data_IF_881770142634
#
_entry.id   IF_881770142634
#
_cell.length_a   1.000
_cell.length_b   1.000
_cell.length_c   1.000
_cell.angle_alpha   90.00
_cell.angle_beta   90.00
_cell.angle_gamma   90.00
#
_symmetry.space_group_name_H-M   'P 1'
#
loop_
_entity.id
_entity.type
_entity.pdbx_description
1 polymer ?
#
# COMPACT_ATOMS: atom_id res chain seq x y z
N UNK A 1 20.84 13.90 -4.05
CA UNK A 1 19.86 13.51 -5.46
C UNK A 1 19.05 12.54 -4.64
N UNK A 2 18.10 12.93 -5.29
CA UNK A 2 17.10 11.61 -5.03
C UNK A 2 17.23 10.85 -6.16
N UNK A 3 16.95 9.43 -5.92
CA UNK A 3 17.32 8.32 -7.20
C UNK A 3 16.03 8.03 -7.78
N UNK A 4 15.52 7.82 -8.99
CA UNK A 4 14.14 7.54 -9.40
C UNK A 4 13.90 6.08 -8.62
N UNK A 5 12.63 5.86 -8.76
CA UNK A 5 12.24 5.20 -7.85
C UNK A 5 11.59 3.84 -8.72
N UNK A 6 11.76 3.76 -9.59
CA UNK A 6 11.94 2.83 -10.39
C UNK A 6 12.54 1.35 -10.43
N UNK A 7 13.72 1.51 -9.93
CA UNK A 7 15.43 0.94 -9.28
C UNK A 7 15.35 0.12 -8.08
N UNK A 8 13.84 0.25 -7.34
CA UNK A 8 14.26 -0.27 -5.92
C UNK A 8 14.03 -1.74 -6.00
N UNK A 9 14.90 -2.43 -5.74
CA UNK A 9 14.69 -3.94 -5.99
C UNK A 9 13.67 -4.53 -4.80
N UNK A 10 13.49 -4.52 -3.80
CA UNK A 10 12.12 -4.86 -3.10
C UNK A 10 11.12 -5.06 -3.86
N UNK A 11 10.89 -3.60 -4.16
CA UNK A 11 9.16 -3.35 -4.52
C UNK A 11 8.87 -4.04 -5.82
N UNK A 12 10.35 -4.22 -6.79
CA UNK A 12 10.74 -5.32 -8.07
C UNK A 12 10.38 -6.53 -7.75
N UNK A 13 10.67 -7.11 -6.30
CA UNK A 13 10.62 -8.35 -6.10
C UNK A 13 9.31 -8.86 -5.32
N UNK A 14 8.85 -7.61 -4.59
CA UNK A 14 7.39 -7.78 -4.57
C UNK A 14 6.36 -7.90 -5.37
N UNK A 15 6.83 -7.15 -6.50
CA UNK A 15 5.18 -6.87 -7.76
C UNK A 15 6.01 -8.39 -8.27
N UNK A 16 7.21 -8.47 -8.90
CA UNK A 16 7.30 -9.70 -9.73
C UNK A 16 6.89 -11.23 -8.33
N UNK A 17 6.80 -11.10 -7.36
CA UNK A 17 5.99 -12.22 -6.52
C UNK A 17 4.67 -12.27 -6.63
N UNK A 18 4.00 -11.00 -6.60
CA UNK A 18 2.77 -10.81 -6.70
C UNK A 18 2.07 -11.04 -8.21
N UNK A 19 3.27 -10.52 -8.88
CA UNK A 19 2.42 -11.10 -10.45
C UNK A 19 2.55 -12.50 -10.62
N UNK A 20 3.67 -13.59 -10.23
CA UNK A 20 3.75 -14.92 -10.46
C UNK A 20 2.45 -15.65 -9.57
N UNK A 21 2.20 -15.01 -8.27
CA UNK A 21 0.98 -15.39 -7.61
C UNK A 21 -0.45 -15.47 -8.33
N UNK A 22 -0.51 -14.31 -8.61
CA UNK A 22 -1.84 -14.36 -9.45
C UNK A 22 -1.60 -14.75 -11.14
N UNK A 23 -0.89 -14.92 -11.56
CA UNK A 23 -0.42 -15.69 -12.54
C UNK A 23 -1.07 -17.22 -12.10
N UNK A 24 -0.34 -18.00 -10.68
CA UNK A 24 -0.68 -19.42 -10.58
C UNK A 24 -2.07 -19.74 -9.90
N UNK A 25 -2.87 -18.90 -9.21
CA UNK A 25 -4.53 -18.84 -8.99
C UNK A 25 -5.46 -19.08 -10.34
N UNK A 26 -4.41 -18.41 -11.11
CA UNK A 26 -5.94 -18.77 -12.97
C UNK A 26 -4.84 -19.87 -13.58
N UNK A 27 -3.94 -20.90 -12.70
CA UNK A 27 -3.50 -21.80 -14.03
C UNK A 27 -4.17 -23.17 -13.51
N UNK A 28 -5.14 -23.47 -13.87
CA UNK A 28 -5.42 -24.44 -14.71
C UNK A 28 -5.54 -24.49 -16.21
N UNK A 29 -4.39 -24.86 -16.81
CA UNK A 29 -4.41 -24.15 -18.98
C UNK A 29 -3.47 -23.36 -19.05
N UNK A 30 -2.10 -23.68 -18.93
CA UNK A 30 -1.45 -23.20 -20.36
C UNK A 30 -1.35 -22.14 -20.95
N UNK A 31 -0.35 -21.19 -20.73
CA UNK A 31 0.06 -19.76 -21.58
C UNK A 31 -1.04 -18.95 -21.62
N UNK A 32 -0.87 -17.69 -20.84
CA UNK A 32 -1.10 -16.16 -20.95
C UNK A 32 -0.78 -15.62 -21.81
N UNK A 33 -1.39 -15.33 -22.89
CA UNK A 33 -0.63 -15.17 -24.50
C UNK A 33 0.15 -13.96 -24.10
N UNK A 34 0.01 -13.63 -23.45
CA UNK A 34 0.85 -11.47 -23.10
C UNK A 34 2.28 -12.41 -21.96
N UNK A 35 2.29 -13.06 -21.11
CA UNK A 35 3.26 -13.41 -20.56
C UNK A 35 4.45 -13.66 -21.40
N UNK A 36 5.42 -13.57 -21.18
CA UNK A 36 6.92 -13.61 -22.13
C UNK A 36 7.23 -14.92 -21.12
N UNK A 37 7.30 -16.41 -22.00
CA UNK A 37 7.84 -17.77 -21.14
C UNK A 37 8.96 -17.43 -20.55
N UNK A 38 9.88 -17.16 -21.19
CA UNK A 38 11.54 -17.03 -20.80
C UNK A 38 11.67 -16.09 -20.14
N UNK A 39 10.93 -14.74 -20.10
CA UNK A 39 10.81 -13.84 -18.31
C UNK A 39 10.03 -14.56 -17.53
N UNK A 40 9.23 -15.47 -17.38
CA UNK A 40 8.73 -16.26 -16.83
C UNK A 40 9.64 -17.45 -15.80
N UNK A 41 10.61 -17.90 -16.91
CA UNK A 41 10.97 -19.17 -16.50
C UNK A 41 12.06 -18.56 -15.62
N UNK A 42 12.71 -17.21 -15.95
CA UNK A 42 13.67 -16.72 -15.17
C UNK A 42 13.47 -16.16 -13.96
N UNK A 43 11.82 -15.45 -13.75
CA UNK A 43 11.79 -15.34 -12.43
C UNK A 43 11.10 -16.51 -11.66
N UNK A 44 10.28 -17.02 -12.19
CA UNK A 44 10.38 -18.83 -11.51
C UNK A 44 11.70 -19.44 -10.63
N UNK A 45 13.10 -19.25 -11.81
CA UNK A 45 13.80 -20.13 -11.67
C UNK A 45 14.89 -19.08 -10.34
N UNK A 46 14.56 -17.85 -10.58
CA UNK A 46 15.06 -17.01 -9.11
C UNK A 46 13.96 -16.51 -8.27
N UNK A 47 12.66 -17.74 -8.04
CA UNK A 47 11.95 -18.13 -7.06
C UNK A 47 12.28 -19.14 -6.35
N UNK A 48 12.74 -20.16 -7.16
CA UNK A 48 13.61 -21.53 -6.52
C UNK A 48 15.00 -21.59 -6.30
N UNK A 49 15.56 -20.77 -6.80
CA UNK A 49 17.24 -20.61 -6.62
C UNK A 49 17.52 -19.15 -6.36
N UNK A 50 16.89 -18.38 -5.63
CA UNK A 50 16.93 -16.51 -5.45
C UNK A 50 18.24 -16.34 -5.08
N UNK A 51 18.13 -15.38 -6.19
CA UNK A 51 19.71 -15.08 -6.23
C UNK A 51 20.56 -14.47 -5.00
N UNK A 52 21.29 -15.32 -4.86
CA UNK A 52 21.54 -15.18 -3.24
C UNK A 52 21.72 -13.91 -2.71
N UNK A 53 20.85 -13.85 -1.94
CA UNK A 53 20.52 -12.64 -1.60
C UNK A 53 21.30 -11.78 -0.45
N UNK A 54 22.47 -11.10 -0.95
CA UNK A 54 23.63 -10.76 -0.66
C UNK A 54 23.80 -10.62 0.67
N UNK A 55 24.51 -10.14 1.81
CA UNK A 55 24.53 -9.58 2.60
C UNK A 55 24.40 -7.95 2.53
N UNK A 56 24.43 -7.09 1.72
CA UNK A 56 24.35 -6.13 1.52
C UNK A 56 22.62 -5.99 1.11
N UNK A 57 22.13 -6.50 0.43
CA UNK A 57 20.54 -6.74 -0.09
C UNK A 57 19.85 -7.32 1.30
N UNK A 58 20.25 -8.02 1.78
CA UNK A 58 19.21 -8.16 3.20
C UNK A 58 19.55 -7.19 3.94
N UNK A 59 20.83 -6.21 3.94
CA UNK A 59 20.51 -5.68 4.76
C UNK A 59 19.79 -4.07 4.39
N UNK A 60 20.08 -3.91 3.11
CA UNK A 60 18.65 -2.89 2.62
C UNK A 60 17.26 -3.70 2.27
N UNK A 61 16.88 -4.36 2.51
CA UNK A 61 15.42 -5.49 2.71
C UNK A 61 15.24 -4.86 4.26
N UNK A 62 15.83 -5.03 4.92
CA UNK A 62 15.84 -5.16 6.78
C UNK A 62 15.63 -3.84 6.98
N UNK A 63 16.16 -2.64 6.68
CA UNK A 63 16.49 -1.03 6.47
C UNK A 63 14.91 -0.72 5.69
N UNK A 64 14.16 -1.43 5.52
CA UNK A 64 12.95 -1.26 5.00
C UNK A 64 12.09 -1.40 5.98
N UNK A 65 11.92 -1.92 6.00
CA UNK A 65 10.88 -3.53 6.88
C UNK A 65 10.99 -2.67 8.39
N UNK A 66 9.58 -2.92 9.36
CA UNK A 66 9.71 -2.10 10.60
C UNK A 66 10.68 -3.62 11.43
N UNK A 67 11.10 -2.82 12.75
CA UNK A 67 11.64 -4.09 13.33
C UNK A 67 11.44 -5.57 13.59
N UNK A 68 10.00 -5.71 13.86
CA UNK A 68 9.59 -6.95 14.26
C UNK A 68 9.93 -7.57 12.85
N UNK A 69 9.98 -7.27 11.42
CA UNK A 69 10.26 -8.28 10.74
C UNK A 69 11.60 -8.32 10.21
N UNK A 70 12.41 -7.47 10.97
CA UNK A 70 13.78 -8.07 10.44
C UNK A 70 14.36 -8.96 11.08
N UNK A 71 13.81 -9.97 11.75
CA UNK A 71 14.76 -11.61 12.06
C UNK A 71 14.42 -11.89 11.15
N UNK A 72 15.61 -13.05 10.48
CA UNK A 72 15.45 -14.02 9.16
C UNK A 72 14.85 -15.37 9.46
N UNK A 73 14.28 -15.53 10.84
CA UNK A 73 13.79 -16.87 11.49
C UNK A 73 12.20 -16.36 11.23
N UNK A 74 11.60 -15.09 11.41
CA UNK A 74 10.83 -14.84 11.35
C UNK A 74 9.46 -15.71 10.22
N UNK A 75 8.45 -16.12 10.40
CA UNK A 75 7.70 -16.97 9.77
C UNK A 75 6.45 -15.72 9.40
N UNK A 76 6.45 -15.13 8.43
CA UNK A 76 4.91 -14.27 8.37
C UNK A 76 4.15 -15.07 7.86
N UNK A 77 2.56 -15.07 8.45
CA UNK A 77 1.36 -15.39 7.50
C UNK A 77 0.79 -14.44 6.54
N UNK A 78 0.73 -15.17 5.30
CA UNK A 78 -0.35 -15.27 4.35
C UNK A 78 -1.62 -15.17 4.24
N UNK A 79 -2.09 -15.83 5.46
CA UNK A 79 -3.35 -16.10 5.57
C UNK A 79 -4.43 -15.27 5.18
N UNK A 80 -5.32 -15.04 4.82
CA UNK A 80 -6.36 -14.02 4.52
C UNK A 80 -7.07 -13.75 6.10
N UNK A 81 -6.99 -12.04 6.29
CA UNK A 81 -8.54 -11.81 7.27
C UNK A 81 -9.56 -11.64 6.51
N UNK A 82 -10.79 -11.97 7.36
CA UNK A 82 -12.16 -11.22 6.76
C UNK A 82 -11.94 -9.93 7.22
N UNK A 83 -13.04 -9.40 6.18
CA UNK A 83 -12.66 -7.84 6.28
C UNK A 83 -13.84 -7.43 7.30
N UNK A 84 -13.74 -6.36 8.18
CA UNK A 84 -14.39 -5.94 9.18
C UNK A 84 -15.45 -5.32 8.93
N UNK A 85 -17.19 -5.17 9.41
CA UNK A 85 -17.74 -4.04 9.00
C UNK A 85 -17.50 -2.67 9.76
N UNK A 86 -18.22 -1.83 8.56
CA UNK A 86 -18.02 -0.19 9.16
C UNK A 86 -18.94 0.16 10.70
N UNK A 87 -17.72 0.49 10.98
CA UNK A 87 -18.47 1.16 12.49
C UNK A 87 -19.10 2.41 12.69
N UNK A 88 -20.19 3.00 13.26
CA UNK A 88 -20.48 4.01 13.10
C UNK A 88 -20.72 4.58 14.51
N UNK A 89 -20.22 5.97 14.49
CA UNK A 89 -20.18 7.12 15.80
C UNK A 89 -21.98 7.30 16.16
N UNK A 90 -21.62 8.11 17.03
CA UNK A 90 -22.52 8.53 17.79
C UNK A 90 -23.69 9.52 16.92
N UNK A 91 -22.91 10.43 15.64
CA UNK A 91 -23.63 10.78 14.66
C UNK A 91 -24.03 9.97 13.37
N UNK A 92 -23.91 8.59 13.87
CA UNK A 92 -23.98 7.62 12.36
C UNK A 92 -23.13 8.04 11.14
N UNK A 93 -22.01 8.55 11.03
CA UNK A 93 -21.01 8.55 10.33
C UNK A 93 -20.21 7.45 10.79
N UNK A 94 -18.97 7.22 9.55
CA UNK A 94 -18.30 6.12 9.61
C UNK A 94 -17.39 5.84 10.87
N UNK A 95 -16.91 5.85 11.92
CA UNK A 95 -15.87 5.88 13.17
C UNK A 95 -14.54 4.96 12.75
N UNK A 96 -13.83 5.63 11.34
CA UNK A 96 -13.04 5.27 10.80
C UNK A 96 -11.62 5.31 11.35
N UNK A 97 -11.31 6.13 12.64
CA UNK A 97 -10.82 5.58 13.85
C UNK A 97 -10.54 4.34 14.84
N UNK A 98 -12.05 4.05 14.63
CA UNK A 98 -11.77 2.94 15.68
C UNK A 98 -12.52 1.55 15.48
N UNK A 99 -12.07 1.29 13.78
CA UNK A 99 -12.87 0.72 12.63
C UNK A 99 -11.85 -1.17 12.92
N UNK A 100 -10.63 -1.08 13.36
CA UNK A 100 -9.62 -1.98 13.87
C UNK A 100 -9.40 -2.05 15.37
N UNK A 101 -9.37 -3.29 15.39
CA UNK A 101 -8.41 -4.00 16.49
C UNK A 101 -7.07 -4.38 16.63
N UNK A 102 -6.89 -4.48 15.39
CA UNK A 102 -5.24 -4.81 14.90
C UNK A 102 -5.42 -5.22 13.49
N UNK A 103 -4.65 -5.10 13.01
CA UNK A 103 -4.04 -5.20 11.34
C UNK A 103 -3.93 -6.30 10.41
N UNK A 104 -3.97 -7.41 9.54
CA UNK A 104 -3.14 -8.32 8.98
C UNK A 104 -1.44 -8.07 9.52
N UNK A 105 -0.84 -8.75 8.90
CA UNK A 105 1.03 -9.07 8.71
C UNK A 105 0.53 -8.00 7.17
N UNK A 106 2.14 -7.01 7.49
CA UNK A 106 2.33 -5.93 6.01
C UNK A 106 2.90 -6.69 4.73
N UNK A 107 2.07 -6.27 3.70
CA UNK A 107 2.02 -6.59 2.48
C UNK A 107 3.75 -6.93 2.10
N UNK A 108 4.26 -5.52 2.59
CA UNK A 108 6.07 -5.64 2.44
C UNK A 108 6.35 -6.56 3.06
N UNK A 109 6.20 -6.97 4.03
CA UNK A 109 7.15 -8.04 4.95
C UNK A 109 6.38 -9.67 4.56
N UNK A 110 5.46 -9.86 3.67
CA UNK A 110 5.31 -11.12 3.07
C UNK A 110 3.70 -11.31 3.43
N UNK A 111 2.86 -10.53 4.03
CA UNK A 111 1.57 -10.93 4.38
C UNK A 111 0.72 -10.31 3.24
N UNK A 112 -0.54 -10.61 3.49
CA UNK A 112 -1.61 -10.81 2.72
C UNK A 112 -1.80 -9.59 2.02
N UNK A 113 -2.22 -8.94 0.67
CA UNK A 113 -2.32 -7.16 0.52
C UNK A 113 -3.43 -7.36 1.06
N UNK A 114 -4.17 -6.04 1.30
CA UNK A 114 -5.26 -5.78 1.48
C UNK A 114 -6.29 -5.93 0.41
N UNK A 115 -5.94 -5.64 -0.71
CA UNK A 115 -6.88 -6.26 -2.05
C UNK A 115 -6.17 -7.17 -3.23
N UNK A 116 -6.96 -8.34 -3.64
CA UNK A 116 -6.35 -8.94 -4.62
C UNK A 116 -6.49 -8.54 -5.40
N UNK A 117 -7.44 -7.30 -6.33
CA UNK A 117 -6.88 -6.39 -7.14
C UNK A 117 -6.47 -4.76 -7.42
N UNK A 118 -5.54 -4.55 -8.08
CA UNK A 118 -4.85 -3.01 -8.01
C UNK A 118 -6.27 -1.93 -8.26
N UNK A 119 -6.37 -0.91 -6.89
CA UNK A 119 -6.92 0.32 -6.98
C UNK A 119 -6.30 1.26 -7.63
N UNK A 120 -6.76 1.60 -9.10
CA UNK A 120 -6.50 2.71 -10.19
C UNK A 120 -7.18 3.99 -10.03
N UNK A 121 -6.46 4.97 -10.51
CA UNK A 121 -7.16 6.24 -9.89
C UNK A 121 -8.05 6.44 -11.31
N UNK A 122 -8.79 7.09 -11.24
CA UNK A 122 -10.11 7.30 -12.68
C UNK A 122 -9.80 8.70 -13.01
N UNK A 123 -9.92 8.37 -14.59
CA UNK A 123 -9.46 9.67 -15.75
C UNK A 123 -10.19 10.90 -14.56
N UNK A 124 -9.13 11.86 -15.30
CA UNK A 124 -9.56 13.17 -14.80
C UNK A 124 -11.38 13.65 -15.40
N UNK A 125 -11.11 13.63 -16.63
CA UNK A 125 -12.67 13.49 -17.15
C UNK A 125 -13.17 12.77 -16.14
N UNK A 126 -13.70 12.04 -16.36
CA UNK A 126 -14.39 11.03 -15.45
C UNK A 126 -14.64 11.66 -13.86
N UNK A 127 -13.64 11.72 -13.26
CA UNK A 127 -13.33 12.77 -12.03
C UNK A 127 -14.08 13.86 -12.13
N UNK A 128 -14.24 14.58 -13.27
CA UNK A 128 -14.90 16.56 -12.79
C UNK A 128 -16.20 16.24 -13.56
N UNK A 129 -16.69 14.68 -14.23
CA UNK A 129 -17.94 14.42 -15.04
C UNK A 129 -19.08 14.41 -13.80
N UNK A 130 -18.33 14.66 -12.80
CA UNK A 130 -19.83 14.79 -11.51
C UNK A 130 -19.11 15.28 -10.51
N UNK A 131 -18.19 17.10 -10.49
CA UNK A 131 -17.97 17.76 -9.38
C UNK A 131 -18.71 17.58 -8.28
N UNK A 132 -19.52 17.47 -8.17
CA UNK A 132 -20.37 17.71 -6.66
C UNK A 132 -20.29 16.16 -5.66
N UNK A 133 -20.39 15.05 -6.26
CA UNK A 133 -20.24 13.41 -6.08
C UNK A 133 -18.97 13.60 -5.90
N UNK A 134 -17.85 13.65 -6.60
CA UNK A 134 -16.49 14.07 -6.50
C UNK A 134 -15.70 14.76 -5.18
N UNK A 135 -16.55 15.90 -5.26
CA UNK A 135 -16.57 16.82 -3.69
C UNK A 135 -16.62 15.82 -2.03
N UNK A 136 -18.02 14.99 -2.44
CA UNK A 136 -18.66 14.97 -1.20
C UNK A 136 -17.62 13.10 -0.65
N UNK A 137 -17.03 12.26 -1.94
CA UNK A 137 -16.36 11.35 -1.78
C UNK A 137 -15.09 11.67 -0.95
N UNK A 138 -14.24 12.63 -1.57
CA UNK A 138 -12.78 13.10 -1.41
C UNK A 138 -12.99 14.25 0.14
N UNK A 139 -14.42 14.75 0.53
CA UNK A 139 -14.72 15.13 1.65
C UNK A 139 -14.63 13.86 3.00
N UNK A 140 -15.10 12.84 2.64
CA UNK A 140 -14.98 11.61 3.07
C UNK A 140 -14.02 10.73 3.18
N UNK A 141 -13.00 10.75 2.23
CA UNK A 141 -11.74 10.48 2.53
C UNK A 141 -10.86 10.98 2.92
N UNK A 142 -11.34 12.47 3.17
CA UNK A 142 -10.10 13.40 3.57
C UNK A 142 -10.99 12.91 5.16
N UNK A 143 -11.84 12.90 5.61
CA UNK A 143 -12.20 12.57 6.83
C UNK A 143 -11.25 11.61 7.84
N UNK A 144 -11.56 10.79 6.04
CA UNK A 144 -11.19 9.17 7.48
C UNK A 144 -9.60 9.41 7.18
N UNK A 145 -9.15 9.20 6.45
CA UNK A 145 -7.63 9.57 6.14
C UNK A 145 -7.03 10.89 7.71
N UNK A 146 -7.64 11.63 7.62
CA UNK A 146 -7.45 12.84 8.96
C UNK A 146 -7.65 11.79 10.20
N UNK A 147 -8.88 10.92 10.22
CA UNK A 147 -8.65 9.87 11.47
C UNK A 147 -8.06 9.67 11.55
N UNK A 148 -7.29 8.43 10.78
CA UNK A 148 -6.49 7.46 10.61
C UNK A 148 -5.17 7.95 11.12
N UNK A 149 -5.22 9.14 10.63
CA UNK A 149 -3.27 9.81 10.58
C UNK A 149 -3.02 10.62 10.93
N UNK A 150 -3.69 11.45 11.39
CA UNK A 150 -3.66 12.78 11.88
C UNK A 150 -3.02 13.46 10.67
N UNK A 151 -2.77 13.58 9.43
CA UNK A 151 -2.03 14.04 8.54
C UNK A 151 -3.05 14.99 7.84
N UNK A 152 -2.17 16.22 7.14
CA UNK A 152 -3.18 17.34 6.30
C UNK A 152 -3.45 16.84 4.76
N UNK A 153 -4.49 16.55 4.93
CA UNK A 153 -5.25 16.51 3.56
C UNK A 153 -5.20 17.10 2.58
N UNK A 154 -4.12 17.41 1.15
CA UNK A 154 -4.46 18.18 0.25
C UNK A 154 -5.56 17.96 -1.19
N UNK A 155 -6.02 18.77 -1.40
CA UNK A 155 -7.29 19.02 -2.27
C UNK A 155 -7.31 19.40 -3.26
N UNK A 156 -6.04 20.22 -4.02
CA UNK A 156 -5.85 20.58 -4.51
C UNK A 156 -4.96 20.09 -5.48
N UNK A 157 -4.95 18.85 -5.35
CA UNK A 157 -4.31 18.16 -6.60
C UNK A 157 -4.88 17.90 -7.78
N UNK A 158 -4.58 16.78 -9.16
CA UNK A 158 -5.07 16.37 -10.02
C UNK A 158 -5.99 15.47 -9.93
N UNK A 159 -7.34 15.79 -10.51
CA UNK A 159 -8.20 15.60 -10.70
C UNK A 159 -8.41 13.50 -10.49
N UNK A 160 -9.28 12.67 -9.96
CA UNK A 160 -9.26 11.51 -9.90
C UNK A 160 -8.11 11.38 -8.42
N UNK A 161 -7.66 11.81 -7.86
CA UNK A 161 -7.08 11.77 -6.47
C UNK A 161 -7.37 12.72 -5.61
N UNK A 162 -7.09 12.22 -4.34
CA UNK A 162 -6.69 12.81 -2.99
C UNK A 162 -5.68 12.60 -2.32
N UNK A 163 -4.99 13.80 -1.91
CA UNK A 163 -3.70 14.17 -1.40
C UNK A 163 -3.44 13.88 0.17
N UNK A 164 -2.64 13.27 0.31
CA UNK A 164 -2.16 13.46 1.81
C UNK A 164 -0.75 14.02 2.10
N UNK A 165 -0.55 15.12 2.72
CA UNK A 165 0.85 15.53 3.15
C UNK A 165 1.42 15.00 4.10
N UNK A 166 2.88 13.72 3.69
CA UNK A 166 3.50 13.42 5.31
C UNK A 166 4.17 14.48 5.74
N UNK A 167 4.89 14.14 6.64
CA UNK A 167 5.76 14.50 7.49
C UNK A 167 6.97 14.83 6.43
N UNK A 168 7.15 13.98 5.90
CA UNK A 168 9.02 14.32 5.33
C UNK A 168 8.79 13.33 4.27
N UNK A 169 9.70 13.85 3.31
CA UNK A 169 9.97 12.60 1.86
C UNK A 169 10.01 11.35 1.93
N UNK A 170 10.65 11.08 3.43
CA UNK A 170 11.40 9.64 3.93
C UNK A 170 9.97 8.81 4.50
N UNK A 171 8.97 9.34 4.95
CA UNK A 171 7.90 8.70 5.54
C UNK A 171 6.67 8.45 3.72
N UNK A 172 6.73 9.83 3.05
CA UNK A 172 6.00 9.51 2.17
C UNK A 172 6.68 8.53 0.86
N UNK A 173 7.79 8.19 0.81
CA UNK A 173 8.77 6.85 0.17
C UNK A 173 8.37 5.95 0.61
N UNK A 174 8.49 5.92 2.28
CA UNK A 174 7.81 4.26 3.16
C UNK A 174 6.77 3.98 2.81
N UNK A 175 5.86 4.89 3.03
CA UNK A 175 4.38 5.03 2.95
C UNK A 175 4.02 4.14 1.14
N UNK A 176 4.27 5.15 0.40
CA UNK A 176 4.49 4.74 -1.18
C UNK A 176 4.63 2.99 -1.50
N UNK A 177 5.29 2.94 -0.98
CA UNK A 177 6.33 1.49 -1.05
C UNK A 177 5.47 0.55 -0.63
N UNK A 178 4.93 0.72 0.80
CA UNK A 178 3.91 -0.22 1.39
C UNK A 178 2.76 -0.15 1.08
N UNK A 179 2.05 0.71 0.09
CA UNK A 179 0.44 1.17 -0.41
C UNK A 179 0.35 0.36 -1.71
N UNK A 180 1.74 0.44 -2.37
CA UNK A 180 1.22 -0.26 -3.60
C UNK A 180 1.14 -1.50 -3.65
N UNK A 181 2.07 -2.61 -2.28
CA UNK A 181 2.08 -3.93 -2.26
C UNK A 181 0.65 -4.29 -1.68
N UNK A 182 -0.06 -3.39 -0.94
CA UNK A 182 -1.17 -3.62 -0.68
C UNK A 182 -2.49 -3.54 -1.49
N UNK A 183 -1.94 -3.24 -2.90
CA UNK A 183 -2.86 -3.16 -4.08
C UNK A 183 -3.88 -2.26 -4.63
N UNK A 184 -3.24 -1.03 -3.72
CA UNK A 184 -3.67 0.60 -3.63
C UNK A 184 -2.78 1.48 -4.65
N UNK A 185 -3.13 1.93 -5.58
CA UNK A 185 -1.89 2.78 -6.43
C UNK A 185 -1.37 3.97 -5.80
N UNK A 186 -0.40 4.40 -5.74
CA UNK A 186 0.03 5.71 -4.83
C UNK A 186 0.77 6.45 -5.71
N UNK A 187 0.70 8.04 -6.58
CA UNK A 187 1.13 8.65 -6.88
C UNK A 187 2.02 9.63 -5.93
N UNK A 188 3.54 9.55 -5.50
CA UNK A 188 3.78 10.62 -5.18
C UNK A 188 4.76 11.59 -5.51
N UNK A 189 4.54 13.35 -4.74
CA UNK A 189 5.37 14.38 -5.18
C UNK A 189 5.97 15.07 -4.32
N UNK A 190 7.21 14.96 -4.05
CA UNK A 190 7.89 15.31 -2.67
C UNK A 190 7.02 14.83 -1.52
N UNK A 191 6.64 15.21 -0.37
CA UNK A 191 6.24 14.93 0.61
C UNK A 191 4.47 14.57 0.29
N UNK A 192 4.06 14.40 -0.52
CA UNK A 192 2.65 14.27 -0.73
C UNK A 192 2.24 13.05 -1.34
N UNK A 193 1.33 12.45 -0.96
CA UNK A 193 0.97 11.08 -1.25
C UNK A 193 -0.46 11.10 -2.10
N UNK A 194 -0.70 10.69 -3.55
CA UNK A 194 -1.89 10.96 -4.25
C UNK A 194 -2.26 9.52 -4.11
N UNK A 195 -3.44 9.40 -3.17
CA UNK A 195 -4.52 8.29 -3.68
C UNK A 195 -5.30 8.25 -4.66
N UNK A 196 -6.28 7.41 -5.35
CA UNK A 196 -7.08 7.13 -6.03
C UNK A 196 -8.07 7.70 -5.16
N UNK A 197 -9.22 8.86 -5.83
CA UNK A 197 -10.58 9.33 -5.60
C UNK A 197 -11.37 9.24 -6.59
N UNK A 198 -12.39 9.02 -6.90
CA UNK A 198 -13.84 9.63 -8.20
C UNK A 198 -15.32 8.94 -7.28
N UNK A 199 -16.24 10.25 -8.25
CA UNK A 199 -17.29 10.12 -7.95
C UNK A 199 -18.21 8.62 -7.30
N UNK A 200 -17.72 7.69 -8.22
CA UNK A 200 -18.33 6.41 -8.13
C UNK A 200 -18.08 5.70 -6.79
N UNK A 201 -16.79 5.93 -6.22
CA UNK A 201 -16.46 5.77 -4.86
C UNK A 201 -17.39 5.14 -3.64
N UNK A 202 -17.83 4.21 -3.31
CA UNK A 202 -18.60 3.90 -2.40
C UNK A 202 -17.56 3.70 -0.60
N UNK A 203 -18.83 3.87 0.48
CA UNK A 203 -18.31 3.82 1.83
C UNK A 203 -17.54 2.61 1.97
N UNK A 204 -18.22 1.19 1.84
CA UNK A 204 -18.08 -0.12 1.80
C UNK A 204 -17.10 -1.07 0.84
N UNK A 205 -17.06 -0.18 -0.44
CA UNK A 205 -15.83 -0.73 -1.23
C UNK A 205 -14.83 0.24 -1.34
N UNK A 206 -14.37 1.27 -2.18
CA UNK A 206 -13.44 1.94 -2.58
C UNK A 206 -12.87 2.74 -1.45
N UNK A 207 -13.15 3.37 -0.89
CA UNK A 207 -13.40 4.41 0.48
C UNK A 207 -12.83 3.99 1.56
N UNK A 208 -13.17 2.85 1.85
CA UNK A 208 -12.57 1.95 2.82
C UNK A 208 -11.84 1.17 2.62
N UNK A 209 -11.30 0.49 1.65
CA UNK A 209 -9.94 0.50 0.81
C UNK A 209 -8.91 1.53 1.17
N UNK A 210 -9.43 2.43 0.52
CA UNK A 210 -8.14 3.84 0.56
C UNK A 210 -8.06 3.63 2.06
N UNK A 211 -8.89 4.22 2.86
CA UNK A 211 -8.62 4.74 4.47
C UNK A 211 -8.01 3.05 5.26
N UNK A 212 -8.28 2.30 4.66
CA UNK A 212 -7.80 0.77 5.59
C UNK A 212 -6.31 0.60 5.28
N UNK A 213 -6.19 0.84 4.01
CA UNK A 213 -4.77 0.69 3.40
C UNK A 213 -3.55 1.41 4.25
N UNK A 214 -3.87 3.11 4.31
CA UNK A 214 -3.44 3.87 4.66
C UNK A 214 -3.45 3.61 6.82
N UNK A 215 -4.23 3.77 6.73
CA UNK A 215 -4.31 3.29 8.39
C UNK A 215 -3.25 2.09 8.33
N UNK A 216 -3.42 0.93 8.29
CA UNK A 216 -2.83 -0.23 7.60
C UNK A 216 -0.93 -0.02 8.12
N UNK A 217 -0.94 0.94 6.99
CA UNK A 217 1.05 0.90 6.47
C UNK A 217 1.24 2.59 7.76
N UNK A 218 0.27 3.22 7.61
CA UNK A 218 0.63 4.53 8.71
C UNK A 218 1.28 3.88 10.27
N UNK A 219 0.26 3.06 10.26
CA UNK A 219 0.53 2.26 12.04
C UNK A 219 1.60 1.36 11.71
N UNK A 220 2.09 0.51 10.64
CA UNK A 220 3.98 -0.05 10.57
C UNK A 220 5.25 1.48 10.59
N UNK A 221 4.29 1.87 9.77
CA UNK A 221 5.25 3.34 10.07
C UNK A 221 5.56 4.00 11.44
N UNK A 222 4.14 4.32 12.00
CA UNK A 222 4.81 4.63 13.28
C UNK A 222 5.84 3.41 14.32
N UNK A 223 5.46 2.04 14.07
CA UNK A 223 6.86 0.88 14.63
C UNK A 223 8.04 1.39 13.49
N UNK A 224 8.16 1.13 12.35
CA UNK A 224 9.19 1.85 12.05
C UNK A 224 10.04 2.56 12.84
N UNK A 225 9.63 3.98 12.93
CA UNK A 225 9.99 5.09 13.10
C UNK A 225 10.35 4.78 15.09
N UNK A 226 9.86 4.09 15.93
CA UNK A 226 9.96 4.40 17.15
C UNK A 226 10.89 3.64 17.55
N UNK A 227 11.45 2.48 16.84
CA UNK A 227 12.61 1.71 16.66
C UNK A 227 13.92 2.20 16.18
N UNK A 228 13.82 3.57 15.36
CA UNK A 228 14.72 4.59 15.12
C UNK A 228 15.61 5.54 16.40
N UNK A 229 14.15 5.87 16.93
CA UNK A 229 14.39 6.75 17.67
C UNK A 229 15.25 6.29 19.48
N UNK A 230 14.91 4.78 19.32
CA UNK A 230 15.28 3.94 20.71
C UNK A 230 16.61 3.52 19.96
N UNK A 231 17.07 3.62 19.14
CA UNK A 231 18.29 3.64 18.67
C UNK A 231 19.86 4.78 18.35
N UNK A 232 19.19 5.88 19.13
CA UNK A 232 20.19 6.84 18.73
C UNK A 232 20.15 7.49 20.20
N UNK A 233 20.36 6.67 21.18
CA UNK A 233 21.20 6.94 22.50
C UNK A 233 22.27 5.35 22.65
N UNK A 234 23.05 6.04 22.11
CA UNK A 234 24.36 5.53 22.39
C UNK A 234 25.80 6.78 21.87
#
# INVERSE_FOLDING_TARGET
>A
MARSLDAHPALVWALIRRHLEALSEGLAAGAVPWVNPELLRVLEHAHGHGPGMDREWQARIAAILPPRYRDPGLVVSSAPMGAAPLQRDAEGRVAWDQMWQGFCELGLAGGPPHRGTLLEPIPADEALANPDRYAEVRAELGRGLRMVTGLHVVLDGPPGWIGVACVDEEMAIWLMRAIVVENVMVRRERAVLYLPAGPGFTLEGEIKNVVTVVAKTYHYWTQHQAARGLGAVD
#
